data_IF_221138982971
#
_entry.id   IF_221138982971
#
_cell.length_a   1.000
_cell.length_b   1.000
_cell.length_c   1.000
_cell.angle_alpha   90.00
_cell.angle_beta   90.00
_cell.angle_gamma   90.00
#
_symmetry.space_group_name_H-M   'P 1'
#
loop_
_entity.id
_entity.type
_entity.pdbx_description
1 polymer ?
#
# COMPACT_ATOMS: atom_id res chain seq x y z
N UNK A 1 6.56 1.19 7.56
CA UNK A 1 5.40 0.59 8.45
C UNK A 1 3.79 0.12 7.49
N UNK A 2 4.62 -1.65 7.14
CA UNK A 2 4.08 -2.48 6.21
C UNK A 2 2.53 -2.47 6.42
N UNK A 3 2.27 -2.74 7.29
CA UNK A 3 0.72 -2.50 8.15
C UNK A 3 0.02 -1.48 7.10
N UNK A 4 1.06 -0.31 6.62
CA UNK A 4 0.15 0.82 5.62
C UNK A 4 0.07 -0.06 4.08
N UNK A 5 0.60 -0.76 3.42
CA UNK A 5 0.38 -1.20 2.37
C UNK A 5 -0.63 -2.83 1.93
N UNK A 6 0.01 -3.24 3.50
CA UNK A 6 -1.14 -4.45 3.37
C UNK A 6 -2.78 -3.83 3.90
N UNK A 7 -2.94 -2.85 4.48
CA UNK A 7 -4.17 -2.27 4.90
C UNK A 7 -4.61 -1.94 3.57
N UNK A 8 -4.31 -0.73 2.88
CA UNK A 8 -4.16 -0.20 1.16
C UNK A 8 -4.65 -1.44 0.79
N UNK A 9 -4.58 -1.88 0.51
CA UNK A 9 -4.75 -3.54 -0.13
C UNK A 9 -6.36 -3.89 -0.10
N UNK A 10 -6.36 -4.20 1.16
CA UNK A 10 -7.39 -4.62 1.84
C UNK A 10 -8.49 -3.26 1.32
N UNK A 11 -8.45 -2.13 1.54
CA UNK A 11 -9.22 -0.94 2.09
C UNK A 11 -9.47 -0.67 0.08
N UNK A 12 -8.84 -1.17 -1.05
CA UNK A 12 -8.78 -0.91 -1.89
C UNK A 12 -9.71 -2.22 -2.67
N UNK A 13 -9.35 -3.33 -2.14
CA UNK A 13 -10.90 -4.20 -2.28
C UNK A 13 -12.18 -3.73 -2.45
N UNK A 14 -12.86 -2.89 -1.06
CA UNK A 14 -13.91 -2.70 -1.13
C UNK A 14 -14.31 -1.40 -1.77
N UNK A 15 -13.38 -0.52 -2.33
CA UNK A 15 -13.24 0.66 -2.71
C UNK A 15 -13.28 0.49 -4.49
N UNK A 16 -12.96 -0.56 -4.75
CA UNK A 16 -13.01 -0.61 -6.25
C UNK A 16 -14.47 -0.85 -7.05
N UNK A 17 -15.90 -1.49 -6.16
CA UNK A 17 -16.46 -1.45 -6.24
C UNK A 17 -17.80 -0.36 -6.24
N UNK A 18 -16.82 0.73 -5.57
CA UNK A 18 -17.32 1.76 -4.71
C UNK A 18 -17.41 3.02 -5.46
N UNK A 19 -17.65 3.13 -6.91
CA UNK A 19 -17.45 4.62 -7.73
C UNK A 19 -18.27 5.46 -7.31
N UNK A 20 -19.00 4.99 -6.35
CA UNK A 20 -19.54 6.31 -5.65
C UNK A 20 -19.04 7.65 -4.13
N UNK A 21 -18.13 6.45 -3.87
CA UNK A 21 -17.01 7.06 -2.71
C UNK A 21 -16.23 7.98 -3.38
N UNK A 22 -15.50 8.91 -2.69
CA UNK A 22 -14.56 9.90 -2.94
C UNK A 22 -13.65 9.08 -1.59
N UNK A 23 -12.41 8.70 -2.54
CA UNK A 23 -11.23 8.10 -1.58
C UNK A 23 -10.32 9.46 -1.65
N UNK A 24 -9.59 10.16 -0.49
CA UNK A 24 -7.89 10.14 -0.41
C UNK A 24 -7.81 10.22 0.56
N UNK A 25 -6.15 10.41 0.52
CA UNK A 25 -5.06 10.02 1.24
C UNK A 25 -4.40 11.13 2.12
N UNK A 26 -4.22 11.26 3.35
CA UNK A 26 -3.42 12.49 3.88
C UNK A 26 -2.06 11.82 4.18
N UNK A 27 -1.07 12.36 3.73
CA UNK A 27 0.48 11.54 4.73
C UNK A 27 0.66 12.79 5.64
N UNK A 28 0.33 12.41 7.03
CA UNK A 28 0.27 13.22 8.15
C UNK A 28 1.36 14.00 8.39
N UNK A 29 2.32 13.63 7.97
CA UNK A 29 3.55 14.22 8.10
C UNK A 29 3.97 15.98 7.15
N UNK A 30 2.97 15.14 5.73
CA UNK A 30 3.52 16.20 4.91
C UNK A 30 2.24 17.02 4.79
N UNK A 31 1.36 16.90 5.24
CA UNK A 31 -0.22 17.50 5.04
C UNK A 31 -0.91 18.05 6.64
N UNK A 32 -0.10 17.89 7.52
CA UNK A 32 -0.56 18.60 8.90
C UNK A 32 -1.79 19.25 8.48
N UNK A 33 -1.77 20.63 8.43
CA UNK A 33 -2.84 21.39 8.48
C UNK A 33 -3.86 20.55 7.67
N UNK A 34 -4.41 20.00 6.89
CA UNK A 34 -4.98 18.80 6.32
C UNK A 34 -5.73 17.68 7.16
N UNK A 35 -4.34 17.43 7.73
CA UNK A 35 -4.63 16.22 9.51
C UNK A 35 -4.89 17.02 10.21
N UNK A 36 -4.81 17.86 10.85
CA UNK A 36 -5.16 18.83 11.86
C UNK A 36 -7.11 19.17 12.10
N UNK A 37 -7.51 19.72 10.54
CA UNK A 37 -8.80 19.86 10.22
C UNK A 37 -9.49 18.53 10.23
N UNK A 38 -8.97 17.15 9.95
CA UNK A 38 -10.04 16.13 10.25
C UNK A 38 -9.81 15.38 11.29
N UNK A 39 -9.09 15.73 11.97
CA UNK A 39 -9.15 15.28 13.94
C UNK A 39 -9.99 16.48 13.97
N UNK A 40 -9.98 17.31 13.96
CA UNK A 40 -10.93 18.84 14.89
C UNK A 40 -12.23 18.40 13.95
N UNK A 41 -12.76 17.95 12.74
CA UNK A 41 -13.82 17.86 12.40
C UNK A 41 -14.43 16.16 12.82
N UNK A 42 -13.54 14.90 12.86
CA UNK A 42 -14.06 13.72 13.18
C UNK A 42 -14.51 13.65 14.79
N UNK A 43 -13.58 14.83 15.33
CA UNK A 43 -12.98 14.39 16.72
C UNK A 43 -12.34 13.13 17.33
N UNK A 44 -11.62 12.81 15.84
CA UNK A 44 -10.81 11.18 15.73
C UNK A 44 -9.21 11.83 15.81
N UNK A 45 -8.47 10.78 16.86
CA UNK A 45 -7.00 11.06 17.01
C UNK A 45 -6.45 9.76 16.00
N UNK A 46 -5.45 10.69 15.08
CA UNK A 46 -4.68 10.00 14.08
C UNK A 46 -3.65 9.05 14.67
N UNK A 47 -3.94 8.17 14.20
CA UNK A 47 -3.25 6.59 14.65
C UNK A 47 -2.88 6.08 13.25
N UNK A 48 -1.31 6.48 12.43
CA UNK A 48 -1.28 6.15 11.17
C UNK A 48 -0.76 4.77 10.66
N UNK A 49 -1.15 3.92 10.12
CA UNK A 49 -2.12 3.76 8.95
C UNK A 49 -3.75 4.15 10.08
N UNK A 50 -4.49 5.04 9.56
CA UNK A 50 -5.84 5.16 9.70
C UNK A 50 -6.84 4.84 8.79
N UNK A 51 -7.99 4.29 8.68
CA UNK A 51 -8.92 4.62 7.73
C UNK A 51 -10.32 5.41 8.76
N UNK A 52 -10.69 6.06 7.47
CA UNK A 52 -11.91 6.96 7.93
C UNK A 52 -12.71 6.84 7.47
N UNK A 53 -14.12 6.57 7.54
CA UNK A 53 -15.19 6.90 6.58
C UNK A 53 -16.30 7.72 7.04
N UNK A 54 -16.52 8.89 5.39
CA UNK A 54 -17.72 9.76 6.55
C UNK A 54 -18.77 9.52 5.25
N UNK A 55 -20.03 10.10 6.04
CA UNK A 55 -21.53 10.36 5.81
C UNK A 55 -21.86 11.45 5.85
N UNK A 56 -22.34 12.42 5.20
CA UNK A 56 -23.48 13.30 5.11
C UNK A 56 -21.87 14.33 6.47
N UNK A 57 -20.45 14.50 5.91
CA UNK A 57 -19.68 15.25 6.53
C UNK A 57 -19.67 15.04 7.78
N UNK A 58 -19.73 13.62 8.25
CA UNK A 58 -19.57 13.04 10.37
C UNK A 58 -19.01 12.19 9.79
N UNK A 59 -17.81 11.45 10.45
CA UNK A 59 -16.85 10.23 10.46
C UNK A 59 -18.27 9.50 11.48
N UNK A 60 -18.42 8.34 10.71
CA UNK A 60 -19.33 7.04 11.08
C UNK A 60 -18.67 5.87 11.46
N UNK A 61 -17.46 5.81 10.86
CA UNK A 61 -15.92 4.62 11.16
C UNK A 61 -14.91 5.18 10.77
N UNK A 62 -14.08 4.69 11.96
CA UNK A 62 -12.91 4.85 11.78
C UNK A 62 -12.12 3.65 12.44
N UNK A 63 -10.78 3.05 12.04
CA UNK A 63 -9.82 2.25 12.41
C UNK A 63 -8.82 2.01 12.20
N UNK A 64 -8.01 1.70 13.18
CA UNK A 64 -6.37 2.07 13.23
C UNK A 64 -5.64 1.22 12.78
N UNK A 65 -3.86 1.15 12.74
CA UNK A 65 -3.15 0.51 12.01
C UNK A 65 -3.17 -0.73 13.05
N UNK A 66 -3.78 -1.62 14.39
CA UNK A 66 -3.83 -2.52 15.05
C UNK A 66 -4.71 -3.47 14.43
N UNK A 67 -6.04 -2.72 13.39
CA UNK A 67 -7.98 -3.18 13.64
C UNK A 67 -7.76 -3.14 11.87
N UNK A 68 -6.95 -2.76 10.91
CA UNK A 68 -7.54 -2.67 9.29
C UNK A 68 -7.26 -4.13 9.04
N UNK A 69 -8.22 -4.65 8.67
CA UNK A 69 -8.53 -6.10 8.27
C UNK A 69 -9.86 -5.89 7.48
N UNK A 70 -9.81 -6.83 6.72
CA UNK A 70 -10.93 -7.09 5.73
C UNK A 70 -12.41 -7.38 6.67
N UNK A 71 -12.22 -8.11 7.58
CA UNK A 71 -13.53 -8.35 8.21
C UNK A 71 -14.16 -6.57 8.85
N UNK A 72 -13.09 -5.77 9.36
CA UNK A 72 -13.36 -4.73 9.98
C UNK A 72 -13.88 -3.63 9.33
N UNK A 73 -13.11 -3.64 8.27
CA UNK A 73 -13.43 -2.29 6.95
C UNK A 73 -14.93 -2.61 6.46
N UNK A 74 -15.16 -3.85 5.91
CA UNK A 74 -16.51 -4.96 5.56
C UNK A 74 -17.80 -4.16 6.82
N UNK A 75 -17.41 -4.26 8.20
CA UNK A 75 -18.17 -3.25 9.37
C UNK A 75 -18.27 -2.26 9.03
N UNK A 76 -17.63 -1.03 8.43
CA UNK A 76 -17.55 0.53 7.96
C UNK A 76 -18.23 0.50 7.23
N UNK A 77 -18.10 -0.39 5.74
CA UNK A 77 -18.54 -0.17 4.62
C UNK A 77 -20.37 -0.18 4.56
N UNK A 78 -20.79 -1.27 5.55
CA UNK A 78 -22.04 -1.07 5.94
C UNK A 78 -22.83 0.24 6.47
N UNK A 79 -22.15 0.90 7.05
CA UNK A 79 -22.62 1.99 7.51
C UNK A 79 -22.89 3.41 6.14
N UNK A 80 -21.86 2.92 5.31
CA UNK A 80 -22.38 3.75 3.85
C UNK A 80 -22.55 2.56 2.98
N UNK A 81 -23.82 2.90 2.60
CA UNK A 81 -24.55 1.86 1.66
C UNK A 81 -24.47 2.43 0.28
N UNK A 82 -24.11 1.23 -0.43
CA UNK A 82 -24.53 2.03 -1.94
C UNK A 82 -25.50 3.25 -2.49
N UNK A 83 -25.07 4.32 -2.91
CA UNK A 83 -26.55 5.10 -3.36
C UNK A 83 -26.87 5.04 -4.66
N UNK A 84 -26.70 4.21 -5.37
CA UNK A 84 -26.97 3.45 -6.61
C UNK A 84 -25.86 3.30 -7.65
N UNK A 85 -25.72 2.78 -8.75
CA UNK A 85 -25.30 2.94 -9.95
C UNK A 85 -23.78 2.69 -9.44
N UNK A 86 -23.22 1.69 -9.30
CA UNK A 86 -21.53 1.15 -9.42
C UNK A 86 -21.57 1.36 -10.84
N UNK A 87 -21.07 2.25 -11.62
CA UNK A 87 -20.08 2.04 -12.48
C UNK A 87 -18.62 1.76 -11.86
N UNK A 88 -18.67 0.09 -12.51
CA UNK A 88 -17.21 -0.27 -12.98
C UNK A 88 -16.22 0.37 -13.55
N UNK A 89 -15.30 1.47 -12.73
CA UNK A 89 -14.41 2.47 -12.35
C UNK A 89 -13.35 1.16 -12.60
N UNK A 90 -12.75 0.82 -13.34
CA UNK A 90 -11.32 0.15 -13.16
C UNK A 90 -10.57 1.29 -12.16
N UNK A 91 -10.38 1.00 -10.89
CA UNK A 91 -9.35 1.94 -10.18
C UNK A 91 -8.29 2.10 -10.97
N UNK A 92 -7.45 3.53 -11.10
CA UNK A 92 -6.76 4.04 -11.84
C UNK A 92 -5.50 3.04 -11.89
N UNK A 93 -4.58 2.15 -12.83
CA UNK A 93 -3.11 1.86 -12.05
C UNK A 93 -2.34 2.79 -11.81
N UNK A 94 -1.54 2.41 -10.44
CA UNK A 94 -1.17 2.79 -9.44
C UNK A 94 0.41 2.85 -10.46
N UNK A 95 1.33 4.01 -10.20
CA UNK A 95 2.42 3.90 -11.48
C UNK A 95 3.63 3.22 -10.44
N UNK A 96 3.63 2.14 -11.04
CA UNK A 96 4.81 1.00 -11.24
C UNK A 96 6.50 1.71 -11.47
N UNK A 97 6.12 2.32 -12.46
CA UNK A 97 7.38 2.75 -13.18
C UNK A 97 8.88 2.57 -12.79
N UNK A 98 8.78 3.09 -11.04
CA UNK A 98 9.67 3.15 -10.29
C UNK A 98 10.20 2.17 -9.76
N UNK A 99 9.32 0.84 -9.36
CA UNK A 99 9.52 -0.41 -9.15
C UNK A 99 10.19 -0.96 -10.14
N UNK A 100 9.87 -0.91 -11.23
CA UNK A 100 10.09 -1.66 -12.56
C UNK A 100 11.75 -1.68 -13.22
N UNK A 101 11.70 -0.10 -13.16
CA UNK A 101 13.17 0.56 -13.13
C UNK A 101 14.07 0.27 -12.15
N UNK A 102 14.02 -0.19 -10.78
CA UNK A 102 14.51 -0.55 -9.49
C UNK A 102 14.86 -1.89 -10.24
N UNK A 103 14.07 -2.20 -10.61
CA UNK A 103 13.92 -4.35 -10.59
C UNK A 103 14.73 -4.74 -12.05
N UNK A 104 14.80 -3.65 -12.74
CA UNK A 104 15.46 -3.55 -14.09
C UNK A 104 16.95 -3.72 -13.65
N UNK A 105 17.45 -2.59 -13.07
CA UNK A 105 18.64 -2.23 -13.03
C UNK A 105 19.19 -3.26 -12.09
N UNK A 106 18.61 -3.75 -11.16
CA UNK A 106 18.92 -5.02 -10.27
C UNK A 106 19.57 -6.30 -11.47
N UNK A 107 17.86 -6.75 -11.56
CA UNK A 107 18.50 -7.86 -12.65
C UNK A 107 19.35 -7.49 -13.93
N UNK A 108 20.03 -6.80 -14.22
CA UNK A 108 20.72 -6.39 -15.05
C UNK A 108 22.18 -6.12 -14.94
N UNK A 109 22.27 -6.50 -13.44
CA UNK A 109 23.65 -6.29 -12.37
C UNK A 109 24.41 -4.96 -12.60
N UNK A 110 23.31 -4.11 -12.81
CA UNK A 110 23.99 -2.52 -12.65
C UNK A 110 23.64 -1.99 -11.10
N UNK A 111 23.36 -2.82 -10.27
CA UNK A 111 23.38 -2.47 -8.79
C UNK A 111 23.54 -3.81 -8.22
N UNK A 112 23.82 -4.31 -7.24
CA UNK A 112 24.32 -5.26 -6.36
C UNK A 112 23.04 -5.41 -5.42
N UNK A 113 23.38 -6.41 -4.91
CA UNK A 113 22.22 -7.14 -3.61
C UNK A 113 21.37 -6.35 -2.50
N UNK A 114 22.63 -5.38 -2.19
CA UNK A 114 22.47 -4.33 -0.90
C UNK A 114 22.23 -3.02 -1.24
N UNK A 115 22.76 -2.60 -2.67
CA UNK A 115 22.14 -1.30 -3.04
C UNK A 115 20.53 -1.60 -3.33
N UNK A 116 20.31 -2.34 -4.61
CA UNK A 116 19.14 -3.01 -4.59
C UNK A 116 17.78 -2.87 -3.06
N UNK A 117 18.15 -4.01 -2.16
CA UNK A 117 17.69 -3.98 -0.73
C UNK A 117 17.42 -2.46 -0.32
N UNK A 118 18.68 -1.81 0.14
CA UNK A 118 18.34 -0.38 0.44
C UNK A 118 17.41 0.52 -0.12
N UNK A 119 17.28 0.86 -1.25
CA UNK A 119 16.55 1.23 -2.58
C UNK A 119 15.49 0.95 -2.84
N UNK A 120 15.22 -0.22 -2.97
CA UNK A 120 13.70 -1.18 -2.40
C UNK A 120 12.80 -1.03 -1.00
N UNK A 121 13.63 -0.82 0.12
CA UNK A 121 13.15 -1.04 1.19
C UNK A 121 12.54 0.42 1.24
N UNK A 122 13.25 1.68 1.20
CA UNK A 122 13.18 3.19 0.88
C UNK A 122 12.02 3.38 0.55
N UNK A 123 11.92 2.84 -0.90
CA UNK A 123 10.83 3.63 -2.00
C UNK A 123 9.72 2.67 -1.53
N UNK A 124 9.84 1.64 -0.93
CA UNK A 124 8.10 0.49 -0.77
C UNK A 124 7.71 0.94 0.40
N UNK A 125 8.85 1.68 1.80
CA UNK A 125 8.17 2.63 2.74
C UNK A 125 7.71 4.41 2.41
N UNK A 126 8.04 4.67 1.57
CA UNK A 126 7.64 6.31 1.04
C UNK A 126 6.78 5.95 0.48
N UNK A 127 6.19 4.90 -0.14
CA UNK A 127 5.58 4.92 -0.98
C UNK A 127 3.85 5.12 -0.22
N UNK A 128 2.85 5.82 -0.44
CA UNK A 128 1.58 5.95 0.41
C UNK A 128 0.71 5.72 -1.44
N UNK A 129 0.81 5.24 -2.52
CA UNK A 129 -0.22 5.42 -3.39
C UNK A 129 -1.17 4.09 -2.71
N UNK A 130 -2.87 3.95 -3.31
CA UNK A 130 -3.28 3.29 -3.19
C UNK A 130 -3.11 2.14 -4.13
N UNK A 131 -2.98 0.45 -4.24
CA UNK A 131 -2.27 -0.09 -4.79
C UNK A 131 -3.16 -1.28 -5.22
N UNK A 132 -3.64 -1.94 -6.13
CA UNK A 132 -4.21 -3.28 -5.81
C UNK A 132 -4.03 -4.10 -4.87
N UNK A 133 -4.72 -5.08 -4.35
CA UNK A 133 -3.94 -6.12 -3.94
C UNK A 133 -3.03 -7.36 -4.65
N UNK A 134 -3.26 -7.58 -5.70
CA UNK A 134 -2.20 -8.41 -6.33
C UNK A 134 -1.11 -7.52 -7.19
N UNK A 135 -1.06 -5.72 -6.67
CA UNK A 135 0.22 -5.27 -6.97
C UNK A 135 0.87 -5.55 -5.67
N UNK A 136 0.39 -5.47 -4.63
CA UNK A 136 0.83 -5.15 -2.99
C UNK A 136 1.80 -6.78 -2.79
N UNK A 137 0.58 -7.57 -3.34
CA UNK A 137 1.22 -9.00 -3.32
C UNK A 137 2.80 -9.51 -4.37
N UNK A 138 2.53 -9.14 -5.16
CA UNK A 138 3.66 -8.49 -5.93
C UNK A 138 4.99 -8.98 -5.50
N UNK A 139 4.70 -6.88 -5.39
CA UNK A 139 5.88 -6.22 -4.41
C UNK A 139 6.47 -6.94 -2.90
N UNK A 140 5.59 -7.08 -2.08
CA UNK A 140 5.58 -8.19 -0.94
C UNK A 140 6.58 -9.23 -1.52
N UNK A 141 6.42 -9.98 -2.56
CA UNK A 141 6.70 -11.36 -2.33
C UNK A 141 8.13 -11.74 -2.94
N UNK A 142 9.02 -10.29 -3.22
CA UNK A 142 10.70 -10.01 -3.11
C UNK A 142 11.39 -10.16 -1.86
N UNK A 143 10.64 -9.21 -0.80
CA UNK A 143 11.69 -8.97 0.64
C UNK A 143 10.71 -10.13 1.96
N UNK A 144 9.21 -10.43 1.35
CA UNK A 144 8.75 -10.79 2.61
C UNK A 144 8.14 -9.79 2.96
N UNK A 145 7.89 -9.45 4.75
CA UNK A 145 7.21 -8.12 5.30
C UNK A 145 8.62 -7.55 5.54
N UNK A 146 8.40 -6.70 4.86
CA UNK A 146 9.83 -5.25 4.68
C UNK A 146 10.18 -5.08 6.11
N UNK A 147 9.58 -4.52 6.63
CA UNK A 147 9.90 -4.53 8.33
C UNK A 147 10.39 -5.49 9.30
N UNK A 148 9.66 -6.68 8.87
CA UNK A 148 10.32 -7.67 9.77
C UNK A 148 11.72 -8.36 8.59
N UNK A 149 12.30 -7.79 7.28
CA UNK A 149 13.53 -8.30 6.44
C UNK A 149 14.33 -6.76 7.40
N UNK A 150 14.19 -5.44 7.30
CA UNK A 150 15.03 -4.63 7.58
C UNK A 150 15.91 -5.03 9.26
N UNK A 151 14.30 -5.37 10.26
CA UNK A 151 14.92 -6.04 11.23
C UNK A 151 16.07 -6.97 11.22
N UNK A 152 15.51 -8.30 10.41
CA UNK A 152 16.95 -9.48 10.34
C UNK A 152 18.20 -9.02 9.79
N UNK A 153 17.87 -8.16 8.65
CA UNK A 153 19.22 -7.53 8.13
C UNK A 153 20.25 -6.91 9.03
N UNK A 154 19.94 -5.80 9.77
CA UNK A 154 20.65 -5.75 11.17
C UNK A 154 21.52 -6.85 11.87
N UNK A 155 20.88 -7.99 11.86
CA UNK A 155 21.61 -8.98 12.60
C UNK A 155 22.92 -9.79 11.37
N UNK A 156 22.26 -9.70 10.64
CA UNK A 156 22.92 -11.10 9.08
C UNK A 156 23.61 -10.42 7.91
N UNK A 157 24.36 -9.84 8.27
CA UNK A 157 25.23 -8.76 6.86
C UNK A 157 26.13 -9.93 6.60
N UNK A 158 25.95 -10.33 5.04
CA UNK A 158 26.98 -10.11 4.27
C UNK A 158 26.70 -11.76 3.04
N UNK A 159 25.83 -12.38 3.52
CA UNK A 159 25.61 -13.68 2.03
C UNK A 159 24.25 -12.76 0.98
N UNK A 160 25.20 -12.61 -0.16
CA UNK A 160 24.19 -12.91 -1.28
C UNK A 160 23.21 -13.64 -1.74
N UNK A 161 22.44 -13.52 -1.64
CA UNK A 161 21.46 -14.57 -1.73
C UNK A 161 20.38 -14.64 -3.30
N UNK A 162 21.18 -16.00 -3.52
CA UNK A 162 20.45 -16.16 -5.25
C UNK A 162 18.56 -16.52 -5.03
N UNK A 163 18.28 -16.71 -4.37
CA UNK A 163 16.85 -16.54 -4.34
C UNK A 163 16.83 -15.06 -3.73
N UNK A 164 17.05 -14.61 -3.77
CA UNK A 164 16.54 -12.43 -3.84
C UNK A 164 16.47 -12.06 -5.64
N UNK A 165 17.39 -13.04 -6.44
CA UNK A 165 17.94 -12.77 -7.74
C UNK A 165 16.19 -13.38 -8.07
N UNK A 166 16.18 -14.48 -7.88
CA UNK A 166 14.76 -15.24 -8.48
C UNK A 166 13.81 -14.65 -8.20
N UNK A 167 13.77 -13.92 -6.78
CA UNK A 167 11.97 -13.51 -6.43
C UNK A 167 12.18 -12.30 -7.07
N UNK A 168 13.20 -11.38 -6.83
CA UNK A 168 13.44 -10.04 -7.73
C UNK A 168 12.90 -10.36 -9.34
N UNK A 169 13.23 -11.23 -10.36
CA UNK A 169 12.65 -11.81 -11.81
C UNK A 169 11.07 -12.23 -11.63
N UNK A 170 10.80 -13.38 -10.52
CA UNK A 170 9.81 -13.68 -10.54
C UNK A 170 8.38 -12.58 -10.61
N UNK A 171 8.78 -11.47 -9.22
CA UNK A 171 7.68 -10.28 -9.56
C UNK A 171 8.47 -9.64 -10.92
N UNK A 172 9.51 -9.14 -11.21
CA UNK A 172 9.17 -8.45 -12.35
C UNK A 172 8.72 -8.72 -13.57
N UNK A 173 8.71 -9.99 -13.66
CA UNK A 173 7.35 -10.88 -14.74
C UNK A 173 6.36 -10.64 -14.35
N UNK A 174 5.49 -10.68 -13.41
CA UNK A 174 4.26 -10.70 -12.75
C UNK A 174 3.78 -9.08 -12.88
N UNK A 175 4.66 -8.08 -12.78
CA UNK A 175 4.58 -6.30 -12.80
C UNK A 175 4.19 -6.36 -14.43
N UNK A 176 5.15 -6.88 -15.66
CA UNK A 176 5.21 -6.59 -16.64
C UNK A 176 3.48 -7.44 -16.88
N UNK A 177 3.13 -8.77 -16.61
CA UNK A 177 1.93 -8.92 -17.22
C UNK A 177 0.22 -8.66 -16.35
N UNK A 178 0.85 -7.62 -15.26
CA UNK A 178 -0.47 -6.77 -15.11
C UNK A 178 -0.25 -5.67 -15.69
N UNK A 179 0.56 -5.33 -16.29
CA UNK A 179 0.45 -3.92 -17.29
C UNK A 179 -0.09 -3.77 -19.02
N UNK A 180 0.61 -5.45 -19.50
CA UNK A 180 0.32 -5.56 -20.36
C UNK A 180 -1.04 -5.93 -21.02
N UNK A 181 -2.17 -6.54 -20.04
CA UNK A 181 -3.38 -6.42 -19.66
C UNK A 181 -4.37 -5.61 -19.58
#
# INVERSE_FOLDING_TARGET
CHKTMQGFGFLQEQLQPRSDLRCGVIRVVEARAASNLVSELSGVIHHSPQVLLFKDGRAVFDVDNWSISPTTLEEGFRRVPPSGVIADIAAPRSDLTSYRQLLKHYLAGLIDDRQFEIAYTTMFRDDAELRSREEVEVLNSIFGDVDQHLAMHQMMAGRSDKALRQRAQAAYERLQALWDN
#
